data_IF_300567518267
#
_entry.id   IF_300567518267
#
_cell.length_a   1.000
_cell.length_b   1.000
_cell.length_c   1.000
_cell.angle_alpha   90.00
_cell.angle_beta   90.00
_cell.angle_gamma   90.00
#
_symmetry.space_group_name_H-M   'P 1'
#
loop_
_entity.id
_entity.type
_entity.pdbx_description
1 polymer ?
#
# COMPACT_ATOMS: atom_id res chain seq x y z
N UNK A 1 59.56 -5.74 -23.12
CA UNK A 1 58.04 -6.00 -23.23
C UNK A 1 57.09 -4.76 -23.20
N UNK A 2 56.19 -4.75 -24.06
CA UNK A 2 55.66 -3.52 -24.72
C UNK A 2 54.15 -3.94 -24.26
N UNK A 3 53.76 -3.07 -23.31
CA UNK A 3 52.03 -3.38 -23.11
C UNK A 3 51.38 -2.66 -23.49
N UNK A 4 50.39 -3.34 -24.81
CA UNK A 4 49.52 -2.67 -25.39
C UNK A 4 48.52 -1.70 -24.86
N UNK A 5 48.87 -0.62 -24.91
CA UNK A 5 47.20 0.26 -24.34
C UNK A 5 46.60 0.00 -25.85
N UNK A 6 45.08 -0.09 -25.55
CA UNK A 6 43.64 -0.77 -26.24
C UNK A 6 44.07 0.40 -26.33
N UNK A 7 43.07 0.39 -27.75
CA UNK A 7 42.67 1.47 -28.52
C UNK A 7 41.57 2.32 -27.61
N UNK A 8 42.12 3.97 -27.15
CA UNK A 8 40.98 4.96 -27.11
C UNK A 8 40.15 5.38 -28.05
N UNK A 9 38.87 4.35 -27.39
CA UNK A 9 37.70 5.05 -28.19
C UNK A 9 37.74 6.66 -28.27
N UNK A 10 38.79 6.85 -29.60
CA UNK A 10 37.92 8.26 -30.25
C UNK A 10 36.06 8.76 -29.82
N UNK A 11 36.13 9.61 -29.51
CA UNK A 11 34.53 9.92 -29.32
C UNK A 11 34.50 10.50 -30.61
N UNK A 12 33.88 10.19 -31.45
CA UNK A 12 33.28 11.18 -32.36
C UNK A 12 32.82 12.11 -32.53
N UNK A 13 33.18 13.10 -33.06
CA UNK A 13 32.83 14.63 -32.58
C UNK A 13 31.37 14.34 -33.35
N UNK A 14 30.19 14.48 -32.50
CA UNK A 14 28.72 14.91 -33.35
C UNK A 14 27.89 14.41 -32.48
N UNK A 15 27.75 13.25 -31.80
CA UNK A 15 26.75 12.82 -31.03
C UNK A 15 26.59 13.70 -29.82
N UNK A 16 25.32 13.87 -29.76
CA UNK A 16 24.61 14.63 -28.59
C UNK A 16 25.24 14.43 -26.91
N UNK A 17 25.65 14.93 -26.61
CA UNK A 17 26.16 14.41 -24.89
C UNK A 17 24.94 15.02 -24.31
N UNK A 18 23.92 13.85 -24.78
CA UNK A 18 22.78 13.74 -23.63
C UNK A 18 23.20 13.27 -22.83
N UNK A 19 22.93 14.26 -21.24
CA UNK A 19 23.07 15.03 -20.27
C UNK A 19 22.63 13.43 -19.49
N UNK A 20 23.28 12.43 -19.30
CA UNK A 20 22.39 11.00 -18.61
C UNK A 20 21.83 11.43 -17.74
N UNK A 21 20.17 11.59 -17.45
CA UNK A 21 19.70 12.01 -16.08
C UNK A 21 19.54 10.98 -15.13
N UNK A 22 19.91 12.05 -14.07
CA UNK A 22 20.47 11.59 -12.58
C UNK A 22 19.62 10.15 -12.25
N UNK A 23 18.29 10.21 -12.51
CA UNK A 23 17.84 8.67 -12.81
C UNK A 23 18.28 7.74 -13.32
N UNK A 24 19.36 7.95 -14.85
CA UNK A 24 19.17 6.49 -15.38
C UNK A 24 19.93 5.62 -14.80
N UNK A 25 21.11 6.01 -13.65
CA UNK A 25 21.47 5.39 -12.82
C UNK A 25 21.10 4.47 -11.67
N UNK A 26 19.60 5.01 -11.39
CA UNK A 26 18.72 3.99 -10.62
C UNK A 26 18.18 3.52 -11.23
N UNK A 27 18.04 3.35 -12.61
CA UNK A 27 17.85 2.47 -13.20
C UNK A 27 18.23 1.08 -13.61
N UNK A 28 19.25 1.40 -13.68
CA UNK A 28 20.25 0.02 -14.16
C UNK A 28 20.32 -0.90 -12.55
N UNK A 29 20.54 -2.38 -13.06
CA UNK A 29 20.67 -3.31 -11.91
C UNK A 29 21.14 -2.93 -10.77
N UNK A 30 22.21 -2.49 -10.77
CA UNK A 30 22.63 -2.12 -9.70
C UNK A 30 22.03 -0.83 -8.35
N UNK A 31 21.36 -0.39 -9.28
CA UNK A 31 20.64 0.85 -8.66
C UNK A 31 19.57 0.50 -8.35
N UNK A 32 18.56 -0.69 -8.84
CA UNK A 32 17.59 -0.99 -8.52
C UNK A 32 17.92 -1.86 -7.41
N UNK A 33 18.48 -2.52 -7.52
CA UNK A 33 18.99 -3.65 -6.06
C UNK A 33 19.63 -2.39 -4.57
N UNK A 34 20.01 -1.16 -4.59
CA UNK A 34 20.06 -0.60 -3.66
C UNK A 34 19.05 -0.09 -2.99
N UNK A 35 18.05 -0.14 -3.74
CA UNK A 35 16.68 0.88 -3.53
C UNK A 35 15.91 -0.23 -3.56
N UNK A 36 15.82 -1.30 -3.58
CA UNK A 36 15.33 -2.87 -3.07
C UNK A 36 16.02 -3.07 -1.59
N UNK A 37 16.80 -3.37 -1.38
CA UNK A 37 17.88 -3.03 -0.16
C UNK A 37 17.38 -2.06 0.74
N UNK A 38 17.33 -0.59 0.67
CA UNK A 38 16.95 0.28 2.00
C UNK A 38 15.68 0.00 1.46
N UNK A 39 14.79 -0.05 1.41
CA UNK A 39 13.06 -0.60 1.12
C UNK A 39 12.89 -1.47 2.25
N UNK A 40 13.79 -2.40 2.35
CA UNK A 40 13.68 -3.62 2.84
C UNK A 40 14.55 -3.72 4.24
N UNK A 41 15.40 -2.52 4.40
CA UNK A 41 15.87 -2.46 5.61
C UNK A 41 14.99 -1.21 6.34
N UNK A 42 14.15 -1.23 5.82
CA UNK A 42 12.60 0.02 6.28
C UNK A 42 12.60 1.59 6.45
N UNK A 43 13.55 1.99 5.41
CA UNK A 43 14.03 3.39 5.36
C UNK A 43 12.85 4.10 4.71
N UNK A 44 12.72 5.17 5.16
CA UNK A 44 11.81 6.32 4.50
C UNK A 44 11.98 6.52 3.26
N UNK A 45 11.33 7.10 2.27
CA UNK A 45 11.33 7.66 1.08
C UNK A 45 12.16 8.88 1.42
N UNK A 46 12.09 9.36 2.11
CA UNK A 46 13.00 10.69 2.64
C UNK A 46 14.75 10.41 3.15
N UNK A 47 14.70 9.01 3.51
CA UNK A 47 16.25 8.52 3.98
C UNK A 47 16.68 8.28 2.62
N UNK A 48 15.77 7.31 2.27
CA UNK A 48 16.32 7.00 0.43
C UNK A 48 17.02 7.76 0.02
N UNK A 49 16.00 8.83 -0.23
CA UNK A 49 15.92 9.96 -1.23
C UNK A 49 17.25 10.77 -1.00
N UNK A 50 17.57 11.11 0.52
CA UNK A 50 19.09 11.36 1.16
C UNK A 50 20.01 10.30 0.43
N UNK A 51 20.09 9.57 1.01
CA UNK A 51 21.17 7.92 0.51
C UNK A 51 21.44 8.20 -0.95
N UNK A 52 20.15 8.63 -2.02
CA UNK A 52 20.60 8.94 -3.64
C UNK A 52 21.13 10.35 -3.47
N UNK A 53 21.36 11.30 -2.69
CA UNK A 53 22.11 12.33 -2.73
C UNK A 53 21.27 13.56 -3.29
N UNK A 54 19.36 12.84 -3.67
CA UNK A 54 18.61 13.51 -4.36
C UNK A 54 17.44 14.35 -3.32
N UNK A 55 15.92 14.88 -3.81
CA UNK A 55 15.40 15.63 -3.19
C UNK A 55 14.48 14.26 -2.94
N UNK A 56 13.58 14.42 -1.85
CA UNK A 56 12.40 13.62 -1.56
C UNK A 56 11.60 13.96 -2.65
N UNK A 57 11.04 14.93 -2.96
CA UNK A 57 10.01 15.28 -4.35
C UNK A 57 10.90 14.55 -5.40
N UNK A 58 11.46 14.67 -5.36
CA UNK A 58 12.92 14.20 -6.95
C UNK A 58 12.39 12.27 -6.94
N UNK A 59 12.85 11.90 -5.65
CA UNK A 59 12.56 10.38 -6.02
C UNK A 59 10.82 10.04 -6.49
N UNK A 60 10.11 11.09 -5.52
CA UNK A 60 8.82 10.81 -5.39
C UNK A 60 8.13 10.70 -7.68
N UNK A 61 8.61 11.70 -7.66
CA UNK A 61 8.53 11.97 -9.11
C UNK A 61 9.03 10.72 -10.00
N UNK A 62 10.49 10.41 -9.66
CA UNK A 62 10.90 9.28 -11.13
C UNK A 62 10.02 7.82 -10.13
N UNK A 63 9.77 7.97 -9.04
CA UNK A 63 8.62 6.63 -8.30
C UNK A 63 7.22 6.40 -9.14
N UNK A 64 7.05 7.90 -9.73
CA UNK A 64 5.72 7.85 -10.21
C UNK A 64 6.09 7.82 -11.88
N UNK A 65 6.99 8.20 -12.57
CA UNK A 65 7.34 8.24 -13.79
C UNK A 65 7.86 6.65 -14.06
N UNK A 66 8.89 5.85 -13.21
CA UNK A 66 9.69 5.08 -13.51
C UNK A 66 9.22 3.99 -12.94
N UNK A 67 8.54 2.65 -13.69
CA UNK A 67 8.04 1.77 -13.21
C UNK A 67 9.11 0.40 -12.21
N UNK A 68 10.19 0.63 -13.34
CA UNK A 68 11.24 -0.15 -12.26
C UNK A 68 11.64 0.15 -11.06
N UNK A 69 11.41 1.60 -11.02
CA UNK A 69 12.00 2.81 -9.63
C UNK A 69 10.77 2.39 -8.38
N UNK A 70 9.56 1.99 -8.52
CA UNK A 70 8.42 1.46 -7.94
C UNK A 70 8.31 0.19 -7.90
N UNK A 71 8.51 -0.38 -9.05
CA UNK A 71 8.99 -2.24 -8.39
C UNK A 71 9.87 -2.42 -7.23
N UNK A 72 11.28 -2.06 -7.66
CA UNK A 72 11.97 -2.36 -6.69
C UNK A 72 11.69 -1.57 -5.21
N UNK A 73 11.40 -0.74 -5.15
CA UNK A 73 10.67 0.31 -3.70
C UNK A 73 9.84 -0.77 -2.80
N UNK A 74 8.75 -1.06 -3.91
CA UNK A 74 7.47 -1.83 -3.60
C UNK A 74 7.90 -3.41 -2.83
N UNK A 75 9.02 -3.94 -3.99
CA UNK A 75 9.11 -5.63 -3.37
C UNK A 75 10.22 -5.49 -2.19
N UNK A 76 10.55 -4.42 -1.94
CA UNK A 76 11.71 -4.01 -0.60
C UNK A 76 11.26 -4.24 0.71
N UNK A 77 9.67 -3.16 0.54
CA UNK A 77 8.84 -3.15 1.90
C UNK A 77 7.55 -4.88 1.95
N UNK A 78 7.80 -5.66 0.45
CA UNK A 78 6.77 -6.46 1.28
C UNK A 78 7.58 -7.67 1.80
N UNK A 79 8.88 -7.34 1.80
CA UNK A 79 9.59 -8.08 2.90
C UNK A 79 9.34 -7.98 4.33
N UNK A 80 9.33 -6.24 4.46
CA UNK A 80 9.00 -5.85 5.66
C UNK A 80 7.12 -5.90 6.50
N UNK A 81 6.61 -6.05 5.32
CA UNK A 81 5.07 -6.31 5.56
C UNK A 81 4.89 -7.77 6.06
N UNK A 82 5.64 -8.84 5.58
CA UNK A 82 5.37 -9.90 5.57
C UNK A 82 6.13 -10.74 7.01
N UNK A 83 6.95 -10.20 7.49
CA UNK A 83 7.93 -9.89 8.73
C UNK A 83 6.64 -9.55 10.23
N UNK A 84 5.96 -8.25 9.68
CA UNK A 84 4.98 -7.66 10.62
C UNK A 84 3.91 -8.59 10.72
N UNK A 85 3.36 -8.87 10.05
CA UNK A 85 2.39 -10.01 9.42
C UNK A 85 2.14 -11.09 10.49
N UNK A 86 3.80 -11.76 10.10
CA UNK A 86 3.98 -12.79 10.64
C UNK A 86 4.10 -12.38 12.68
N UNK A 87 4.67 -11.37 12.87
CA UNK A 87 4.95 -11.01 13.98
C UNK A 87 3.84 -10.93 14.58
N UNK A 88 2.60 -10.57 14.08
CA UNK A 88 1.09 -10.39 13.98
C UNK A 88 0.24 -11.47 14.72
N UNK A 89 0.66 -12.43 13.43
CA UNK A 89 0.25 -13.81 13.79
C UNK A 89 0.44 -13.98 15.02
N UNK A 90 1.69 -14.74 15.21
CA UNK A 90 2.59 -15.09 16.36
C UNK A 90 1.91 -14.58 17.54
N UNK A 91 1.70 -12.80 17.81
CA UNK A 91 1.16 -12.30 18.81
C UNK A 91 -0.38 -12.89 19.29
N UNK A 92 -0.98 -12.99 18.07
CA UNK A 92 -2.37 -13.36 18.45
C UNK A 92 -2.93 -14.67 18.58
N UNK A 93 -1.47 -15.77 17.87
CA UNK A 93 -1.45 -17.50 18.84
C UNK A 93 -1.07 -17.45 20.42
N UNK A 94 -0.21 -15.88 20.38
CA UNK A 94 0.64 -16.24 21.87
C UNK A 94 -0.91 -15.69 22.82
N UNK A 95 -2.08 -15.33 22.69
CA UNK A 95 -2.88 -15.18 23.56
C UNK A 95 -3.11 -13.16 23.54
N UNK A 96 -2.50 -12.48 22.89
CA UNK A 96 -2.92 -11.01 22.31
C UNK A 96 -4.39 -10.90 21.99
N UNK A 97 -5.13 -10.87 22.40
CA UNK A 97 -6.68 -9.99 22.50
C UNK A 97 -6.72 -8.93 21.38
N UNK A 98 -6.11 -7.97 20.95
CA UNK A 98 -6.16 -6.94 20.27
C UNK A 98 -5.21 -7.52 18.85
N UNK A 99 -4.56 -8.08 19.10
CA UNK A 99 -4.19 -8.78 17.95
C UNK A 99 -4.32 -9.69 16.96
N UNK A 100 -5.41 -10.56 18.28
CA UNK A 100 -6.27 -11.56 17.39
C UNK A 100 -7.51 -10.84 16.86
N UNK A 101 -7.96 -9.79 17.66
CA UNK A 101 -9.11 -9.25 17.24
C UNK A 101 -9.10 -8.39 15.62
N UNK A 102 -7.75 -7.05 15.50
CA UNK A 102 -6.92 -6.88 14.17
C UNK A 102 -7.01 -8.36 13.43
N UNK A 103 -6.77 -9.30 13.63
CA UNK A 103 -6.66 -9.93 12.87
C UNK A 103 -7.72 -10.38 12.00
N UNK A 104 -8.61 -11.02 12.73
CA UNK A 104 -9.59 -11.83 12.52
C UNK A 104 -10.65 -10.40 11.52
N UNK A 105 -10.65 -9.47 12.28
CA UNK A 105 -11.32 -8.34 11.42
C UNK A 105 -11.14 -7.98 10.09
N UNK A 106 -9.64 -8.43 10.21
CA UNK A 106 -9.36 -7.65 8.42
C UNK A 106 -9.51 -8.80 7.72
N UNK A 107 -8.73 -10.28 8.14
CA UNK A 107 -8.97 -10.99 7.48
C UNK A 107 -9.86 -12.03 7.35
N UNK A 108 -11.22 -12.16 8.15
CA UNK A 108 -12.83 -12.33 8.05
C UNK A 108 -13.80 -11.17 8.36
N UNK A 109 -13.83 -10.00 7.40
CA UNK A 109 -14.88 -8.82 7.85
C UNK A 109 -15.81 -9.60 7.67
N UNK A 110 -16.32 -10.49 6.84
CA UNK A 110 -17.84 -11.30 6.67
C UNK A 110 -18.53 -12.39 8.23
N UNK A 111 -17.55 -12.68 9.06
CA UNK A 111 -17.73 -13.35 10.27
C UNK A 111 -17.62 -11.74 11.46
N UNK A 112 -16.35 -11.20 11.73
CA UNK A 112 -15.80 -10.32 12.72
C UNK A 112 -15.57 -8.63 12.38
N UNK A 113 -17.27 -8.20 11.88
CA UNK A 113 -17.81 -6.47 11.99
C UNK A 113 -18.01 -6.56 13.21
N UNK A 114 -17.47 -4.72 13.91
CA UNK A 114 -18.09 -4.19 14.80
C UNK A 114 -19.70 -3.68 14.42
N UNK A 115 -20.06 -3.59 13.06
CA UNK A 115 -21.30 -3.55 13.04
C UNK A 115 -21.59 -4.40 11.62
N UNK A 116 -23.09 -4.84 12.10
CA UNK A 116 -23.54 -5.12 11.27
C UNK A 116 -23.98 -4.74 9.94
N UNK A 117 -23.40 -5.60 8.49
CA UNK A 117 -24.06 -5.06 7.25
C UNK A 117 -25.34 -4.75 7.49
N UNK A 118 -25.73 -3.35 7.02
CA UNK A 118 -27.04 -2.78 6.70
C UNK A 118 -27.69 -3.09 4.87
N UNK A 119 -27.56 -4.51 5.57
CA UNK A 119 -28.45 -5.02 3.87
C UNK A 119 -29.25 -3.87 3.37
N UNK A 120 -29.87 -3.48 2.00
CA UNK A 120 -30.78 -2.55 2.00
C UNK A 120 -32.45 -3.19 2.05
N UNK A 121 -32.52 -4.57 2.16
CA UNK A 121 -33.32 -5.48 2.30
C UNK A 121 -33.64 -5.03 4.03
N UNK A 122 -32.67 -5.00 4.99
CA UNK A 122 -32.77 -4.59 6.19
C UNK A 122 -33.30 -3.66 6.46
N UNK A 123 -33.36 -2.62 6.05
CA UNK A 123 -33.98 -1.42 5.78
C UNK A 123 -35.68 -1.37 5.25
N UNK A 124 -35.48 -1.83 4.25
CA UNK A 124 -36.77 -2.50 3.91
C UNK A 124 -37.71 -2.75 4.34
N UNK A 125 -37.28 -3.75 5.47
CA UNK A 125 -38.24 -4.73 5.83
C UNK A 125 -38.11 -3.95 7.56
N UNK A 126 -37.53 -3.33 8.11
CA UNK A 126 -37.76 -2.17 8.89
C UNK A 126 -38.75 -0.82 8.88
N UNK A 127 -38.97 -0.50 7.78
CA UNK A 127 -39.74 0.37 6.95
C UNK A 127 -41.24 -0.30 6.91
N UNK A 128 -40.87 -1.19 6.40
CA UNK A 128 -42.68 -1.96 6.28
C UNK A 128 -42.88 -2.04 7.85
N UNK A 129 -41.94 -2.50 9.10
CA UNK A 129 -42.51 -3.14 9.96
C UNK A 129 -43.15 -1.61 10.70
N UNK A 130 -42.18 -0.81 10.76
CA UNK A 130 -42.69 0.60 11.65
C UNK A 130 -44.06 1.43 10.69
N UNK A 131 -44.20 1.02 9.25
CA UNK A 131 -45.64 1.50 8.95
C UNK A 131 -46.55 0.42 9.22
N UNK A 132 -46.45 -0.42 9.73
CA UNK A 132 -47.45 -1.52 10.24
C UNK A 132 -48.10 -1.75 11.27
N UNK A 133 -47.11 -1.00 12.29
CA UNK A 133 -46.85 -0.46 13.43
C UNK A 133 -47.55 0.67 13.66
N UNK A 134 -47.84 1.74 12.61
CA UNK A 134 -48.46 3.19 12.60
C UNK A 134 -49.92 2.44 11.92
N UNK A 135 -50.03 1.58 11.35
CA UNK A 135 -51.17 1.51 10.81
C UNK A 135 -52.22 0.70 11.77
N UNK A 136 -51.49 -0.02 12.57
CA UNK A 136 -52.65 -0.85 13.22
C UNK A 136 -52.60 0.13 14.88
N UNK A 137 -51.76 1.11 15.26
CA UNK A 137 -51.65 2.12 16.14
C UNK A 137 -53.18 3.26 15.22
N UNK A 138 -53.40 3.38 14.78
CA UNK A 138 -54.56 4.27 13.84
C UNK A 138 -55.76 3.42 14.09
N UNK A 139 -55.81 2.56 14.15
CA UNK A 139 -57.01 1.62 13.65
C UNK A 139 -57.84 1.48 15.46
N UNK A 140 -56.69 1.37 16.34
CA UNK A 140 -56.92 1.05 17.59
C UNK A 140 -57.57 2.39 17.98
N UNK A 141 -57.20 3.71 17.64
CA UNK A 141 -57.70 5.21 18.42
C UNK A 141 -59.04 5.65 17.44
N UNK A 142 -59.47 4.81 16.03
CA UNK A 142 -60.61 5.20 15.79
C UNK A 142 -62.19 4.38 16.67
N UNK A 143 -61.76 3.04 17.03
CA UNK A 143 -62.50 2.41 17.67
C UNK A 143 -63.51 2.70 19.14
N UNK A 144 -62.80 3.87 19.73
CA UNK A 144 -63.15 4.66 21.22
C UNK A 144 -64.06 5.69 21.24
N UNK A 145 -64.62 6.37 20.04
CA UNK A 145 -65.72 7.33 19.54
C UNK A 145 -66.51 6.50 19.39
N UNK A 146 -67.50 5.81 19.76
CA UNK A 146 -69.00 5.31 20.66
C UNK A 146 -69.49 5.63 21.71
#
# INVERSE_FOLDING_TARGET
>A
MLTAIGPSRCRKRGEPIVAKGKYQRWLEPDGLLLLEGWARDGLTIEQIAHNMGVADSTLRKWRDEHAAISAALKKGREVVDYEVENALLEAALDGNTTAQIFWLKNRRPDKWRDKPRETPEAEEVSDQFLDALQETAAEDLGKNDV
#
